data_IF_383857563124
#
_entry.id   IF_383857563124
#
_cell.length_a   1.000
_cell.length_b   1.000
_cell.length_c   1.000
_cell.angle_alpha   90.00
_cell.angle_beta   90.00
_cell.angle_gamma   90.00
#
_symmetry.space_group_name_H-M   'P 1'
#
loop_
_entity.id
_entity.type
_entity.pdbx_description
1 polymer ?
#
# COMPACT_ATOMS: atom_id res chain seq x y z
N UNK A 1 31.89 -6.41 26.65
CA UNK A 1 31.60 -5.72 24.88
C UNK A 1 30.01 -6.63 25.52
N UNK A 2 29.00 -5.51 25.73
CA UNK A 2 27.39 -6.58 25.53
C UNK A 2 26.99 -5.96 24.76
N UNK A 3 26.69 -6.94 23.97
CA UNK A 3 25.72 -7.23 23.08
C UNK A 3 23.92 -6.98 23.65
N UNK A 4 23.86 -5.48 23.30
CA UNK A 4 22.42 -5.15 23.33
C UNK A 4 21.87 -5.79 21.71
N UNK A 5 20.37 -6.26 22.66
CA UNK A 5 19.70 -7.26 21.80
C UNK A 5 18.80 -6.28 21.07
N UNK A 6 19.09 -6.51 19.08
CA UNK A 6 17.86 -5.91 18.55
C UNK A 6 16.37 -5.72 18.73
N UNK A 7 15.72 -4.98 18.92
CA UNK A 7 14.23 -5.42 19.02
C UNK A 7 13.52 -5.94 17.53
N UNK A 8 13.59 -7.05 18.22
CA UNK A 8 12.70 -8.28 16.71
C UNK A 8 11.21 -7.44 17.27
N UNK A 9 10.73 -6.81 16.17
CA UNK A 9 9.21 -6.32 15.77
C UNK A 9 9.27 -6.73 14.50
N UNK A 10 8.49 -7.65 13.84
CA UNK A 10 7.57 -8.04 12.98
C UNK A 10 8.72 -8.51 11.62
N UNK A 11 10.10 -8.83 11.79
CA UNK A 11 10.82 -9.89 11.05
C UNK A 11 10.07 -11.17 11.22
N UNK A 12 10.04 -12.68 10.26
CA UNK A 12 9.70 -13.66 10.23
C UNK A 12 11.40 -13.64 10.12
N UNK A 13 12.24 -14.21 11.67
CA UNK A 13 13.59 -14.43 11.11
C UNK A 13 13.86 -15.70 10.11
N UNK A 14 12.82 -16.83 10.11
CA UNK A 14 13.13 -17.79 9.58
C UNK A 14 13.17 -17.68 7.63
N UNK A 15 12.29 -16.21 7.48
CA UNK A 15 12.55 -16.24 5.79
C UNK A 15 12.94 -15.30 4.73
N UNK A 16 13.84 -14.36 5.86
CA UNK A 16 14.20 -13.28 5.35
C UNK A 16 13.08 -12.37 4.59
N UNK A 17 11.99 -12.36 4.83
CA UNK A 17 11.27 -11.27 4.58
C UNK A 17 11.12 -9.76 4.83
N UNK A 18 11.11 -8.92 4.09
CA UNK A 18 10.93 -7.26 4.89
C UNK A 18 9.88 -7.38 5.55
N UNK A 19 9.91 -6.30 6.69
CA UNK A 19 8.98 -6.10 7.76
C UNK A 19 7.91 -5.36 7.11
N UNK A 20 6.47 -5.42 7.32
CA UNK A 20 5.07 -4.86 6.56
C UNK A 20 5.18 -3.47 6.12
N UNK A 21 6.41 -2.62 6.84
CA UNK A 21 6.51 -1.15 6.85
C UNK A 21 7.37 -1.06 5.92
N UNK A 22 8.52 -2.48 5.70
CA UNK A 22 9.44 -1.72 4.43
C UNK A 22 8.91 -2.13 2.93
N UNK A 23 8.17 -3.37 2.94
CA UNK A 23 7.58 -3.85 1.76
C UNK A 23 6.41 -2.66 1.41
N UNK A 24 5.56 -1.91 2.60
CA UNK A 24 4.46 -0.85 2.01
C UNK A 24 5.53 0.06 1.47
N UNK A 25 6.61 0.65 2.48
CA UNK A 25 7.07 1.75 1.80
C UNK A 25 7.81 1.76 0.36
N UNK A 26 8.46 0.47 0.23
CA UNK A 26 8.68 0.34 -1.25
C UNK A 26 7.61 -0.15 -2.52
N UNK A 27 6.34 -0.10 -1.94
CA UNK A 27 5.21 -0.40 -3.04
C UNK A 27 4.62 0.73 -3.57
N UNK A 28 4.87 1.32 -2.40
CA UNK A 28 4.32 3.40 -2.68
C UNK A 28 5.01 3.98 -3.15
N UNK A 29 6.59 3.34 -3.40
CA UNK A 29 7.30 3.79 -4.56
C UNK A 29 7.38 3.36 -5.56
N UNK A 30 6.70 2.21 -6.12
CA UNK A 30 6.20 2.28 -7.23
C UNK A 30 5.08 2.30 -7.67
N UNK A 31 4.09 2.48 -6.79
CA UNK A 31 2.83 2.85 -7.33
C UNK A 31 3.31 4.40 -7.73
N UNK A 32 3.67 5.23 -7.02
CA UNK A 32 4.25 6.58 -7.42
C UNK A 32 5.18 6.58 -8.67
N UNK A 33 5.79 5.79 -8.80
CA UNK A 33 6.33 5.54 -10.13
C UNK A 33 5.78 5.21 -11.38
N UNK A 34 5.03 4.42 -11.39
CA UNK A 34 3.85 3.85 -12.33
C UNK A 34 3.22 5.10 -12.57
N UNK A 35 2.59 5.59 -12.07
CA UNK A 35 2.02 7.13 -11.78
C UNK A 35 2.73 8.11 -12.97
N UNK A 36 4.12 8.52 -12.44
CA UNK A 36 4.58 9.48 -12.91
C UNK A 36 4.61 9.03 -14.51
N UNK A 37 4.85 7.73 -14.60
CA UNK A 37 5.20 7.22 -15.95
C UNK A 37 4.19 7.03 -16.51
N UNK A 38 2.99 6.81 -16.37
CA UNK A 38 1.77 7.01 -17.27
C UNK A 38 0.97 8.67 -17.51
N UNK A 39 1.65 9.37 -16.92
CA UNK A 39 1.40 10.88 -16.60
C UNK A 39 2.02 11.64 -17.86
N UNK A 40 3.48 10.69 -17.70
CA UNK A 40 4.50 11.10 -19.12
C UNK A 40 4.11 10.56 -20.43
N UNK A 41 3.22 9.37 -20.25
CA UNK A 41 2.72 8.58 -21.50
C UNK A 41 1.35 9.51 -22.25
N UNK A 42 0.61 9.75 -20.80
CA UNK A 42 -0.65 10.48 -21.23
C UNK A 42 0.07 12.01 -21.85
N UNK A 43 1.02 12.79 -21.70
CA UNK A 43 0.93 14.02 -22.06
C UNK A 43 1.49 13.73 -23.67
N UNK A 44 2.18 12.45 -23.90
CA UNK A 44 3.01 12.37 -25.45
C UNK A 44 2.09 11.59 -26.15
N UNK A 45 0.06 11.55 -25.59
CA UNK A 45 -0.99 11.17 -26.66
C UNK A 45 0.15 9.20 -27.07
N UNK A 46 0.51 8.94 -25.82
CA UNK A 46 1.00 7.66 -26.45
C UNK A 46 0.27 6.36 -25.49
N UNK A 47 -0.34 5.27 -25.93
CA UNK A 47 -1.19 3.71 -25.74
C UNK A 47 -0.70 4.08 -23.94
N UNK A 48 -1.76 3.74 -23.29
CA UNK A 48 -1.55 3.84 -21.58
C UNK A 48 -2.08 2.18 -21.14
N UNK A 49 -2.27 1.58 -22.28
CA UNK A 49 -2.82 0.58 -21.82
C UNK A 49 -1.79 -0.87 -20.54
N UNK A 50 -1.03 -0.56 -20.65
CA UNK A 50 0.09 -1.35 -20.33
C UNK A 50 0.61 -0.65 -19.03
N UNK A 51 0.40 0.52 -18.74
CA UNK A 51 0.87 1.40 -17.47
C UNK A 51 -0.55 1.36 -16.95
N UNK A 52 -1.34 1.43 -17.17
CA UNK A 52 -3.28 1.06 -16.28
C UNK A 52 -2.70 -0.73 -16.07
N UNK A 53 -2.41 -1.33 -16.88
CA UNK A 53 -2.67 -2.60 -16.44
C UNK A 53 -1.53 -3.02 -15.47
N UNK A 54 -0.51 -2.39 -15.34
CA UNK A 54 0.74 -2.34 -14.62
C UNK A 54 0.09 -2.08 -13.39
N UNK A 55 -0.33 -0.61 -13.18
CA UNK A 55 -1.18 0.16 -11.75
C UNK A 55 -2.03 -0.81 -10.89
N UNK A 56 -3.36 -1.33 -11.91
CA UNK A 56 -4.37 -2.03 -11.31
C UNK A 56 -3.45 -3.46 -10.76
N UNK A 57 -2.71 -4.18 -11.41
CA UNK A 57 -2.09 -5.34 -11.00
C UNK A 57 -1.48 -4.97 -9.61
N UNK A 58 -0.66 -4.03 -9.56
CA UNK A 58 0.24 -3.92 -8.14
C UNK A 58 -0.28 -3.34 -7.29
N UNK A 59 -1.77 -2.42 -7.67
CA UNK A 59 -2.28 -1.82 -6.53
C UNK A 59 -3.18 -3.32 -5.87
N UNK A 60 -3.91 -3.86 -6.58
CA UNK A 60 -4.44 -5.13 -6.13
C UNK A 60 -3.22 -6.05 -4.92
N UNK A 61 -2.30 -6.20 -5.28
CA UNK A 61 -1.44 -6.86 -4.45
C UNK A 61 -1.06 -6.29 -3.59
N UNK A 62 -1.09 -5.02 -3.84
CA UNK A 62 -0.72 -4.16 -2.31
C UNK A 62 -1.44 -3.75 -1.39
N UNK A 63 -3.35 -3.69 -1.95
CA UNK A 63 -4.04 -3.78 -0.82
C UNK A 63 -4.50 -5.60 -0.34
N UNK A 64 -3.90 -6.25 -1.27
CA UNK A 64 -4.46 -7.80 0.08
C UNK A 64 -3.18 -7.82 0.64
N UNK A 65 -1.96 -7.22 0.91
CA UNK A 65 -1.15 -6.95 1.66
C UNK A 65 -1.47 -6.77 2.95
N UNK A 66 -1.72 -5.45 2.74
CA UNK A 66 -2.47 -4.61 4.13
C UNK A 66 -3.51 -5.61 4.63
N UNK A 67 -4.45 -5.71 3.52
CA UNK A 67 -5.61 -6.45 4.56
C UNK A 67 -5.65 -7.55 4.79
N UNK A 68 -4.34 -8.47 4.64
CA UNK A 68 -4.03 -9.13 5.80
C UNK A 68 -3.03 -9.09 6.78
N UNK A 69 -2.10 -8.09 7.13
CA UNK A 69 -1.88 -7.51 7.86
C UNK A 69 -3.23 -7.06 8.62
N UNK A 70 -4.20 -5.98 8.48
CA UNK A 70 -5.45 -5.70 8.94
C UNK A 70 -5.68 -6.46 9.86
N UNK A 71 -6.15 -7.78 9.07
CA UNK A 71 -6.99 -8.80 9.30
C UNK A 71 -6.08 -9.77 10.89
N UNK A 72 -4.99 -9.60 10.67
CA UNK A 72 -3.62 -10.47 11.50
C UNK A 72 -3.59 -9.73 12.46
N UNK A 73 -3.52 -8.21 12.97
CA UNK A 73 -3.05 -7.23 13.55
C UNK A 73 -4.48 -6.96 14.58
N UNK A 74 -5.84 -7.27 13.97
CA UNK A 74 -7.13 -7.30 14.40
C UNK A 74 -7.06 -5.58 14.64
N UNK A 75 -6.67 -4.67 13.21
CA UNK A 75 -6.80 -3.23 12.68
C UNK A 75 -8.46 -3.10 13.13
N UNK A 76 -8.64 -2.35 14.26
CA UNK A 76 -10.03 -1.63 14.30
C UNK A 76 -10.75 -1.25 13.02
N UNK A 77 -10.16 -0.28 12.33
CA UNK A 77 -10.74 0.70 11.13
C UNK A 77 -10.67 -0.02 9.61
N UNK A 78 -10.45 -1.41 9.54
CA UNK A 78 -10.04 -2.36 8.47
C UNK A 78 -11.11 -2.69 7.95
N UNK A 79 -11.98 -2.80 7.97
CA UNK A 79 -13.49 -2.48 7.27
C UNK A 79 -13.31 -1.03 6.30
N UNK A 80 -13.04 0.00 6.84
CA UNK A 80 -13.07 1.33 6.19
C UNK A 80 -11.97 1.12 5.32
N UNK A 81 -10.63 1.10 6.02
CA UNK A 81 -9.25 1.11 5.38
C UNK A 81 -9.90 -0.36 3.59
N UNK A 82 -10.66 -1.45 3.42
CA UNK A 82 -10.91 -2.30 2.91
C UNK A 82 -12.20 -1.05 1.72
N UNK A 83 -12.80 -0.11 2.12
CA UNK A 83 -13.47 0.25 1.92
C UNK A 83 -12.83 1.32 0.69
N UNK A 84 -11.69 1.84 1.10
CA UNK A 84 -10.99 2.95 0.25
C UNK A 84 -10.51 1.97 -0.80
N UNK A 85 -9.58 1.03 -0.57
CA UNK A 85 -8.67 -0.11 -1.38
C UNK A 85 -10.35 -0.05 -2.60
N UNK A 86 -11.17 -0.47 -2.40
CA UNK A 86 -12.15 -0.85 -3.54
C UNK A 86 -12.46 0.35 -4.12
N UNK A 87 -12.42 1.41 -3.92
CA UNK A 87 -12.86 2.66 -4.52
C UNK A 87 -11.34 2.94 -4.92
N UNK A 88 -10.50 3.26 -4.85
CA UNK A 88 -9.77 2.89 -5.80
C UNK A 88 -9.23 2.18 -6.55
N UNK A 89 -9.76 0.79 -6.49
CA UNK A 89 -9.35 0.19 -7.50
C UNK A 89 -10.71 0.22 -8.71
N UNK A 90 -11.78 0.86 -8.26
CA UNK A 90 -13.03 1.28 -9.10
C UNK A 90 -12.72 2.46 -9.99
N UNK A 91 -11.93 3.48 -9.24
CA UNK A 91 -10.88 4.25 -10.19
C UNK A 91 -10.10 4.11 -11.24
N UNK A 92 -9.33 3.13 -11.20
CA UNK A 92 -8.53 2.46 -11.68
C UNK A 92 -9.11 1.91 -13.10
N UNK A 93 -10.31 1.06 -12.48
CA UNK A 93 -10.57 0.68 -13.82
C UNK A 93 -11.32 1.72 -14.45
N UNK A 94 -12.15 3.01 -14.03
CA UNK A 94 -12.37 3.89 -14.66
C UNK A 94 -11.72 4.55 -15.53
N UNK A 95 -10.19 4.20 -15.13
CA UNK A 95 -9.03 5.03 -16.28
C UNK A 95 -8.98 4.29 -17.31
N UNK A 96 -9.14 3.05 -17.36
CA UNK A 96 -8.94 1.91 -17.95
C UNK A 96 -9.64 2.06 -19.00
N UNK A 97 -11.18 2.19 -18.67
CA UNK A 97 -12.15 2.37 -19.16
C UNK A 97 -12.59 3.49 -20.22
N UNK A 98 -11.95 4.54 -19.87
CA UNK A 98 -11.36 5.57 -20.24
C UNK A 98 -10.35 5.87 -21.59
N UNK A 99 -9.27 5.23 -21.46
CA UNK A 99 -8.46 4.72 -22.36
C UNK A 99 -8.98 4.01 -23.43
N UNK A 100 -9.28 3.01 -23.04
CA UNK A 100 -9.90 1.77 -24.07
C UNK A 100 -11.36 2.39 -25.16
N UNK A 101 -12.16 3.69 -24.71
CA UNK A 101 -12.68 4.81 -25.07
C UNK A 101 -12.40 5.59 -25.89
N UNK A 102 -11.01 5.45 -25.94
CA UNK A 102 -10.36 6.93 -26.55
C UNK A 102 -10.59 8.62 -25.77
N UNK A 103 -10.94 8.41 -25.18
CA UNK A 103 -11.77 9.61 -23.87
C UNK A 103 -10.02 9.84 -23.15
N UNK A 104 -10.25 11.51 -23.09
CA UNK A 104 -9.14 11.87 -22.15
C UNK A 104 -9.36 11.47 -20.90
N UNK A 105 -7.76 11.11 -20.50
CA UNK A 105 -7.63 10.65 -19.22
C UNK A 105 -6.71 11.58 -18.33
N UNK A 106 -6.46 12.09 -18.83
CA UNK A 106 -5.83 13.21 -17.60
C UNK A 106 -6.27 13.98 -16.64
N UNK A 107 -7.45 14.66 -16.88
CA UNK A 107 -8.27 15.06 -15.09
C UNK A 107 -8.24 13.71 -14.21
N UNK A 108 -8.78 12.54 -14.78
CA UNK A 108 -9.59 11.67 -13.92
C UNK A 108 -8.18 10.89 -13.15
N UNK A 109 -6.88 11.14 -13.83
CA UNK A 109 -5.43 10.61 -13.31
C UNK A 109 -5.45 11.57 -12.68
N UNK A 110 -4.97 12.62 -12.59
CA UNK A 110 -4.62 13.62 -11.78
C UNK A 110 -5.59 13.70 -10.30
N UNK A 111 -6.93 13.16 -10.28
CA UNK A 111 -8.04 12.92 -9.49
C UNK A 111 -7.30 11.33 -8.36
N UNK A 112 -7.19 10.31 -9.00
CA UNK A 112 -6.83 9.24 -8.79
C UNK A 112 -5.36 9.56 -7.97
N UNK A 113 -4.57 10.15 -8.33
CA UNK A 113 -3.04 10.31 -8.24
C UNK A 113 -2.86 10.91 -6.71
N UNK A 114 -3.89 12.12 -6.54
CA UNK A 114 -4.20 12.88 -5.30
C UNK A 114 -5.37 11.84 -4.39
N UNK A 115 -5.78 10.62 -4.51
CA UNK A 115 -6.42 10.16 -3.51
C UNK A 115 -6.16 8.97 -3.36
N UNK A 116 -5.19 8.61 -3.86
CA UNK A 116 -3.89 7.53 -3.55
C UNK A 116 -3.12 8.05 -2.61
N UNK A 117 -2.25 8.95 -2.78
CA UNK A 117 -1.23 10.41 -1.96
C UNK A 117 -2.26 10.17 -0.93
N UNK A 118 -3.23 10.33 -0.76
CA UNK A 118 -3.93 11.10 0.52
C UNK A 118 -4.13 9.35 1.82
N UNK A 119 -4.56 8.52 0.28
CA UNK A 119 -4.53 6.82 1.38
C UNK A 119 -3.07 6.73 1.93
N UNK A 120 -2.29 6.76 1.06
CA UNK A 120 -0.71 6.71 1.47
C UNK A 120 -0.51 7.76 2.98
N UNK A 121 -0.63 8.49 2.77
CA UNK A 121 -0.51 9.23 3.87
C UNK A 121 -1.79 9.32 5.19
N UNK A 122 -2.35 8.60 4.97
CA UNK A 122 -3.50 8.58 6.29
C UNK A 122 -3.84 7.01 6.44
N UNK A 123 -4.49 6.66 5.91
CA UNK A 123 -4.64 5.06 5.96
C UNK A 123 -3.84 4.27 6.68
N UNK A 124 -3.16 3.90 5.72
CA UNK A 124 -1.50 3.24 5.33
C UNK A 124 -0.33 3.63 6.71
N UNK A 125 -0.21 4.81 6.78
CA UNK A 125 0.56 5.66 7.76
C UNK A 125 -0.16 5.16 9.15
N UNK A 126 -1.41 5.10 9.76
CA UNK A 126 -2.31 4.82 10.63
C UNK A 126 -2.09 3.59 11.18
N UNK A 127 -2.34 2.35 9.79
CA UNK A 127 -2.05 0.33 9.63
C UNK A 127 -0.20 0.73 10.19
N UNK A 128 0.26 1.07 9.39
CA UNK A 128 1.82 0.97 10.25
C UNK A 128 2.24 1.46 11.17
N UNK A 129 1.46 2.25 11.88
CA UNK A 129 1.75 2.73 13.28
C UNK A 129 1.07 1.59 14.01
N UNK A 130 -0.21 1.09 14.03
CA UNK A 130 -1.10 0.03 14.79
C UNK A 130 0.12 -1.37 14.77
N UNK A 131 0.49 -1.78 13.66
CA UNK A 131 1.15 -2.62 13.64
C UNK A 131 2.34 -2.71 14.16
N UNK A 132 3.20 -1.59 14.00
CA UNK A 132 4.57 -1.51 14.77
C UNK A 132 3.63 -1.37 16.65
N UNK A 133 2.84 -0.54 17.07
CA UNK A 133 2.69 -0.32 18.68
C UNK A 133 2.15 -2.07 18.50
N UNK A 134 1.40 -2.86 18.00
CA UNK A 134 1.23 -4.32 18.26
C UNK A 134 2.95 -5.00 18.65
N UNK A 135 3.64 -4.83 17.64
CA UNK A 135 4.96 -5.54 17.96
C UNK A 135 5.70 -5.51 19.02
N UNK A 136 5.84 -3.94 19.80
CA UNK A 136 6.47 -3.50 20.55
C UNK A 136 5.98 -4.42 21.84
N UNK A 137 3.97 -4.27 22.13
CA UNK A 137 3.99 -5.12 23.28
C UNK A 137 4.16 -6.47 23.43
N UNK A 138 3.81 -6.50 22.33
CA UNK A 138 3.86 -8.53 22.10
C UNK A 138 5.73 -8.91 23.14
N UNK A 139 6.82 -7.54 22.79
CA UNK A 139 7.92 -8.05 22.80
C UNK A 139 8.09 -7.73 24.60
N UNK A 140 7.17 -6.97 25.18
CA UNK A 140 7.52 -6.80 26.34
C UNK A 140 6.81 -7.33 27.38
N UNK A 141 5.74 -8.20 26.96
CA UNK A 141 4.85 -9.21 28.02
C UNK A 141 5.51 -10.14 28.86
N UNK A 142 6.57 -10.38 28.05
CA UNK A 142 7.46 -11.61 29.05
C UNK A 142 8.08 -11.08 30.53
N UNK A 143 7.29 -11.18 31.52
CA UNK A 143 8.34 -11.23 32.68
C UNK A 143 7.93 -12.32 33.92
N UNK A 144 8.75 -12.94 33.95
CA UNK A 144 8.55 -14.23 35.02
C UNK A 144 7.24 -13.86 36.06
N UNK A 145 5.78 -14.47 35.86
CA UNK A 145 5.13 -15.07 37.01
C UNK A 145 5.57 -15.92 37.88
N UNK A 146 6.09 -15.48 39.13
CA UNK A 146 6.16 -16.42 40.27
C UNK A 146 7.35 -17.76 40.14
#
# INVERSE_FOLDING_TARGET
>A
MEHSRRADGDADPATGAPCLAEAVHSEHAIQRQLLRALAAVVAEARDTSEFLQALADFSQRHFEREERAMARHRYPDGPAHCAEHRRLQDEIECLQALAASDKPVGDALVRFAAALQSHVEGADASLLAHVAGHAGRTASGGGPSA
#
